data_IF_570028378494
#
_entry.id   IF_570028378494
#
_cell.length_a   1.000
_cell.length_b   1.000
_cell.length_c   1.000
_cell.angle_alpha   90.00
_cell.angle_beta   90.00
_cell.angle_gamma   90.00
#
_symmetry.space_group_name_H-M   'P 1'
#
loop_
_entity.id
_entity.type
_entity.pdbx_description
1 polymer ?
#
# COMPACT_ATOMS: atom_id res chain seq x y z
N UNK A 1 27.87 9.28 -12.35
CA UNK A 1 26.33 8.56 -12.35
C UNK A 1 24.86 9.44 -12.35
N UNK A 2 24.18 10.28 -12.62
CA UNK A 2 23.17 11.22 -12.66
C UNK A 2 22.10 10.29 -11.95
N UNK A 3 21.71 11.97 -11.22
CA UNK A 3 20.65 11.52 -10.74
C UNK A 3 19.19 10.80 -11.10
N UNK A 4 19.08 11.15 -11.94
CA UNK A 4 17.77 10.72 -13.08
C UNK A 4 18.55 9.04 -13.42
N UNK A 5 19.35 8.55 -13.24
CA UNK A 5 19.94 7.26 -13.93
C UNK A 5 19.42 6.33 -12.53
N UNK A 6 20.50 6.93 -11.37
CA UNK A 6 19.84 6.08 -9.62
C UNK A 6 18.64 5.89 -9.57
N UNK A 7 17.67 6.98 -10.11
CA UNK A 7 15.93 7.17 -10.03
C UNK A 7 15.59 6.06 -10.97
N UNK A 8 16.09 6.11 -12.47
CA UNK A 8 15.51 4.88 -13.08
C UNK A 8 15.96 3.49 -12.05
N UNK A 9 16.71 3.43 -12.18
CA UNK A 9 17.24 2.14 -11.38
C UNK A 9 16.60 1.61 -10.65
N UNK A 10 16.49 2.69 -9.23
CA UNK A 10 15.44 2.28 -8.43
C UNK A 10 14.36 1.97 -8.31
N UNK A 11 13.90 2.90 -9.20
CA UNK A 11 12.27 2.61 -10.24
C UNK A 11 11.94 0.85 -10.26
N UNK A 12 13.39 1.11 -11.23
CA UNK A 12 13.04 -0.28 -11.93
C UNK A 12 13.06 -1.36 -11.47
N UNK A 13 13.86 -1.43 -9.77
CA UNK A 13 13.96 -2.74 -8.54
C UNK A 13 12.57 -2.49 -7.78
N UNK A 14 12.37 -1.14 -7.44
CA UNK A 14 10.84 -1.15 -6.98
C UNK A 14 9.77 -1.90 -6.99
N UNK A 15 9.50 -1.42 -8.42
CA UNK A 15 8.42 -2.42 -9.69
C UNK A 15 8.19 -3.51 -9.39
N UNK A 16 9.90 -4.10 -9.68
CA UNK A 16 10.05 -5.53 -9.39
C UNK A 16 9.61 -6.12 -8.11
N UNK A 17 10.26 -5.78 -7.11
CA UNK A 17 10.23 -6.11 -6.02
C UNK A 17 8.72 -5.96 -5.00
N UNK A 18 7.99 -5.37 -5.74
CA UNK A 18 6.30 -5.05 -5.28
C UNK A 18 5.69 -5.92 -6.22
N UNK A 19 5.90 -6.58 -7.51
CA UNK A 19 5.41 -7.63 -8.25
C UNK A 19 5.94 -8.98 -7.68
N UNK A 20 7.27 -8.90 -7.13
CA UNK A 20 7.15 -10.20 -6.10
C UNK A 20 6.61 -10.18 -5.38
N UNK A 21 6.03 -9.15 -4.31
CA UNK A 21 5.23 -9.75 -3.29
C UNK A 21 4.37 -10.08 -3.68
N UNK A 22 3.13 -9.45 -4.73
CA UNK A 22 2.50 -9.98 -5.02
C UNK A 22 2.16 -11.01 -5.52
N UNK A 23 3.00 -11.67 -6.44
CA UNK A 23 3.22 -13.16 -7.02
C UNK A 23 3.64 -14.18 -5.87
N UNK A 24 3.79 -13.12 -4.23
CA UNK A 24 3.95 -14.30 -3.07
C UNK A 24 5.21 -15.09 -2.66
N UNK A 25 6.14 -14.23 -3.75
CA UNK A 25 7.85 -14.61 -3.50
C UNK A 25 8.12 -14.48 -2.00
N UNK A 26 8.42 -15.74 -1.36
CA UNK A 26 9.42 -15.57 -0.24
C UNK A 26 10.41 -14.67 -0.25
N UNK A 27 10.26 -13.93 1.44
CA UNK A 27 11.59 -13.04 1.49
C UNK A 27 12.90 -13.54 1.25
N UNK A 28 13.82 -14.94 1.89
CA UNK A 28 14.72 -14.83 1.12
C UNK A 28 14.76 -15.04 -0.54
N UNK A 29 13.86 -15.28 -1.01
CA UNK A 29 14.10 -15.88 -2.37
C UNK A 29 13.99 -14.29 -3.13
N UNK A 30 13.03 -13.57 -2.61
CA UNK A 30 13.09 -11.95 -3.60
C UNK A 30 13.95 -10.96 -2.82
N UNK A 31 15.26 -11.22 -1.75
CA UNK A 31 16.50 -10.78 -1.51
C UNK A 31 17.22 -11.28 -2.44
N UNK A 32 17.65 -12.48 -3.00
CA UNK A 32 18.12 -12.93 -3.93
C UNK A 32 17.85 -12.74 -5.38
N UNK A 33 17.13 -12.53 -6.08
CA UNK A 33 16.33 -12.00 -7.00
C UNK A 33 16.66 -10.91 -7.34
N UNK A 34 16.36 -9.95 -5.93
CA UNK A 34 16.73 -8.16 -5.86
C UNK A 34 18.20 -7.96 -6.41
N UNK A 35 18.95 -8.98 -6.12
CA UNK A 35 20.59 -9.08 -5.99
C UNK A 35 21.01 -9.23 -7.35
N UNK A 36 19.94 -10.34 -7.86
CA UNK A 36 20.76 -10.66 -8.99
C UNK A 36 20.03 -9.64 -9.75
N UNK A 37 19.38 -9.04 -10.02
CA UNK A 37 18.63 -8.00 -10.95
C UNK A 37 19.13 -6.97 -10.86
N UNK A 38 19.64 -6.16 -9.79
CA UNK A 38 21.05 -5.47 -9.45
C UNK A 38 22.15 -5.44 -10.14
N UNK A 39 22.86 -6.78 -9.43
CA UNK A 39 23.90 -7.24 -10.36
C UNK A 39 23.86 -6.88 -12.34
N UNK A 40 22.49 -7.59 -12.50
CA UNK A 40 22.59 -7.82 -14.06
C UNK A 40 22.10 -6.41 -14.65
N UNK A 41 21.48 -5.67 -14.16
CA UNK A 41 21.36 -4.05 -14.24
C UNK A 41 22.75 -3.49 -14.18
N UNK A 42 23.30 -3.30 -13.30
CA UNK A 42 24.66 -2.95 -13.37
C UNK A 42 25.48 -3.05 -14.22
N UNK A 43 25.61 -4.65 -14.68
CA UNK A 43 26.95 -5.28 -15.72
C UNK A 43 26.02 -4.27 -16.86
N UNK A 44 24.47 -4.56 -17.47
CA UNK A 44 24.02 -3.98 -18.66
C UNK A 44 24.14 -2.27 -18.38
N UNK A 45 23.76 -1.23 -17.40
CA UNK A 45 23.88 -0.27 -17.66
C UNK A 45 25.82 0.21 -18.04
N UNK A 46 26.54 -0.65 -17.33
CA UNK A 46 28.21 -0.34 -18.19
C UNK A 46 27.94 -0.53 -19.79
N UNK A 47 27.12 -0.79 -20.29
CA UNK A 47 27.64 -1.43 -21.71
C UNK A 47 26.55 -0.99 -22.74
N UNK A 48 25.13 -0.53 -22.25
CA UNK A 48 24.45 0.46 -22.84
C UNK A 48 23.65 1.45 -22.26
N UNK A 49 23.99 1.63 -21.25
CA UNK A 49 23.11 2.97 -20.42
C UNK A 49 22.41 2.52 -19.62
N UNK A 50 21.96 3.37 -18.72
CA UNK A 50 20.59 2.93 -17.42
C UNK A 50 19.40 3.18 -18.46
N UNK A 51 19.30 3.90 -19.39
CA UNK A 51 17.76 4.00 -20.06
C UNK A 51 17.74 2.72 -20.59
N UNK A 52 18.66 2.10 -22.12
CA UNK A 52 18.22 0.90 -22.16
C UNK A 52 18.39 -0.68 -21.83
N UNK A 53 19.09 -0.27 -20.53
CA UNK A 53 19.37 -1.37 -20.04
C UNK A 53 17.72 -1.42 -19.12
N UNK A 54 17.40 -0.16 -18.61
CA UNK A 54 16.18 -0.38 -18.00
C UNK A 54 14.81 -0.93 -19.17
N UNK A 55 14.78 -0.55 -20.13
CA UNK A 55 14.09 -0.78 -21.50
C UNK A 55 14.25 -2.29 -21.81
N UNK A 56 15.62 -2.49 -22.12
CA UNK A 56 15.71 -4.30 -21.86
C UNK A 56 15.15 -5.51 -20.93
N UNK A 57 14.72 -4.99 -19.91
CA UNK A 57 14.25 -6.14 -18.94
C UNK A 57 12.66 -6.33 -19.17
N UNK A 58 12.10 -5.67 -20.60
CA UNK A 58 10.90 -5.87 -20.28
C UNK A 58 9.76 -5.82 -19.26
N UNK A 59 8.91 -6.78 -18.62
CA UNK A 59 8.12 -6.34 -18.34
C UNK A 59 8.26 -6.86 -16.85
N UNK A 60 8.24 -6.40 -16.14
CA UNK A 60 9.06 -6.72 -14.38
C UNK A 60 7.97 -7.42 -13.70
N UNK A 61 6.25 -7.42 -14.32
CA UNK A 61 5.43 -8.18 -13.69
C UNK A 61 5.41 -9.48 -14.28
N UNK A 62 5.67 -10.21 -15.80
CA UNK A 62 5.98 -11.12 -16.20
C UNK A 62 7.32 -12.05 -15.70
N UNK A 63 8.73 -11.02 -15.21
CA UNK A 63 9.80 -12.09 -14.66
C UNK A 63 8.94 -12.11 -13.17
N UNK A 64 8.32 -11.57 -12.38
CA UNK A 64 7.68 -11.88 -11.25
C UNK A 64 7.01 -13.17 -10.82
N UNK A 65 5.90 -12.99 -12.06
CA UNK A 65 4.92 -14.45 -12.28
C UNK A 65 5.97 -15.41 -12.61
N UNK A 66 6.98 -15.21 -13.53
CA UNK A 66 7.66 -16.71 -13.84
C UNK A 66 7.84 -16.93 -12.41
N UNK A 67 8.81 -16.17 -11.74
CA UNK A 67 9.62 -16.17 -10.45
C UNK A 67 8.59 -16.81 -9.12
N UNK A 68 6.89 -16.73 -9.52
CA UNK A 68 5.79 -17.36 -8.60
C UNK A 68 6.65 -18.38 -8.05
N UNK A 69 6.40 -18.60 -6.87
CA UNK A 69 5.97 -20.11 -5.89
C UNK A 69 5.31 -19.84 -4.87
N UNK A 70 3.70 -20.55 -5.37
CA UNK A 70 3.06 -20.43 -4.22
C UNK A 70 3.16 -20.87 -2.84
N UNK A 71 3.44 -20.27 -1.84
CA UNK A 71 3.23 -20.26 -0.68
C UNK A 71 1.87 -20.17 0.00
N UNK A 72 0.97 -20.95 0.30
CA UNK A 72 0.09 -20.92 1.10
C UNK A 72 0.27 -20.29 2.70
N UNK A 73 1.04 -20.21 3.16
CA UNK A 73 0.97 -20.09 4.10
C UNK A 73 2.06 -18.27 5.03
N UNK A 74 2.12 -18.14 3.68
CA UNK A 74 2.53 -16.26 3.99
C UNK A 74 1.75 -15.30 4.05
N UNK A 75 1.98 -14.00 4.92
CA UNK A 75 1.35 -13.11 5.03
C UNK A 75 1.54 -12.25 3.63
N UNK A 76 0.33 -11.54 3.27
CA UNK A 76 0.58 -10.99 2.08
C UNK A 76 0.26 -9.70 2.29
N UNK A 77 1.42 -8.82 2.98
CA UNK A 77 1.61 -7.47 3.60
C UNK A 77 1.49 -5.96 2.87
N UNK A 78 1.93 -6.37 1.26
CA UNK A 78 1.76 -5.53 -0.25
C UNK A 78 0.10 -5.54 -0.86
N UNK A 79 -0.44 -6.75 -0.44
CA UNK A 79 -1.77 -6.95 -1.06
C UNK A 79 -2.33 -6.17 0.33
N UNK A 80 -2.18 -6.14 1.28
CA UNK A 80 -2.78 -5.92 2.46
C UNK A 80 -2.99 -4.44 2.26
N UNK A 81 -1.68 -3.61 1.88
CA UNK A 81 -1.51 -2.34 1.98
C UNK A 81 -1.91 -1.76 0.48
N UNK A 82 -2.20 -2.45 -0.76
CA UNK A 82 -2.36 -2.09 -1.47
C UNK A 82 -4.02 -1.89 -1.25
N UNK A 83 -4.88 -3.17 -0.63
CA UNK A 83 -6.60 -3.15 -0.48
C UNK A 83 -6.67 -1.81 -0.18
N UNK A 84 -5.83 -1.71 1.43
CA UNK A 84 -6.23 -0.76 2.57
C UNK A 84 -5.98 0.62 2.06
N UNK A 85 -5.35 0.86 1.20
CA UNK A 85 -5.19 2.52 0.23
C UNK A 85 -5.52 2.48 -0.30
N UNK A 86 -6.33 1.57 -0.98
CA UNK A 86 -7.22 1.71 -2.15
C UNK A 86 -8.80 1.84 -1.57
N UNK A 87 -9.21 1.35 -0.81
CA UNK A 87 -10.53 1.60 -0.02
C UNK A 87 -10.47 2.80 0.52
N UNK A 88 -8.95 3.29 1.81
CA UNK A 88 -8.89 4.17 2.40
C UNK A 88 -9.08 5.70 1.23
N UNK A 89 -8.42 5.35 -0.49
CA UNK A 89 -8.69 6.25 -0.90
C UNK A 89 -9.90 6.77 -1.92
N UNK A 90 -10.69 5.42 -1.86
CA UNK A 90 -12.10 5.71 -2.22
C UNK A 90 -12.97 6.22 -1.03
N UNK A 91 -13.18 5.87 0.19
CA UNK A 91 -13.91 6.23 1.29
C UNK A 91 -13.52 7.65 0.92
N UNK A 92 -12.32 8.47 1.29
CA UNK A 92 -11.94 9.63 1.62
C UNK A 92 -12.24 10.47 -0.21
N UNK A 93 -12.34 9.95 -0.85
CA UNK A 93 -12.73 10.54 -2.56
C UNK A 93 -14.62 10.32 -2.24
N UNK A 94 -14.94 9.39 -1.94
CA UNK A 94 -16.53 9.19 -1.78
C UNK A 94 -17.40 10.69 -0.54
N UNK A 95 -16.90 10.57 0.32
CA UNK A 95 -16.82 11.83 1.91
C UNK A 95 -16.27 12.93 1.00
N UNK A 96 -15.40 12.96 -0.02
CA UNK A 96 -15.22 14.16 -0.53
C UNK A 96 -16.09 14.95 -1.69
N UNK A 97 -16.40 14.15 -2.20
CA UNK A 97 -17.26 14.41 -3.11
C UNK A 97 -18.95 14.88 -2.46
N UNK A 98 -19.28 13.87 -1.08
CA UNK A 98 -20.59 14.33 -0.09
C UNK A 98 -20.22 15.53 0.36
N UNK A 99 -19.31 15.67 1.17
CA UNK A 99 -18.68 17.13 1.29
C UNK A 99 -19.13 18.36 0.60
N UNK A 100 -18.95 18.51 -0.73
CA UNK A 100 -19.11 19.20 -2.01
C UNK A 100 -20.53 19.34 -1.87
N UNK A 101 -21.31 18.05 -2.07
CA UNK A 101 -22.78 18.43 -2.37
C UNK A 101 -23.29 18.99 -1.33
N UNK A 102 -23.07 18.47 -0.17
CA UNK A 102 -23.55 19.04 1.45
C UNK A 102 -23.26 21.10 1.06
N UNK A 103 -21.98 21.19 0.73
CA UNK A 103 -21.57 22.61 1.06
C UNK A 103 -22.51 23.14 -0.18
N UNK A 104 -22.54 22.78 -1.73
CA UNK A 104 -23.48 23.43 -2.68
C UNK A 104 -24.91 23.70 -1.92
N UNK A 105 -25.46 22.42 -1.49
CA UNK A 105 -26.75 23.20 -0.98
C UNK A 105 -26.55 23.76 0.71
N UNK A 106 -25.49 24.32 1.26
CA UNK A 106 -25.54 24.80 2.30
C UNK A 106 -25.09 26.57 1.73
N UNK A 107 -24.88 26.90 0.77
CA UNK A 107 -24.13 27.97 -0.01
C UNK A 107 -25.66 28.40 -0.87
N UNK A 108 -26.39 27.14 -1.65
CA UNK A 108 -27.48 28.06 -1.71
C UNK A 108 -29.05 27.93 -0.90
N UNK A 109 -28.73 27.84 -0.04
CA UNK A 109 -29.64 28.59 1.45
C UNK A 109 -29.13 29.42 1.91
N UNK A 110 -28.35 30.29 1.47
CA UNK A 110 -27.62 31.36 2.18
C UNK A 110 -27.53 31.79 3.46
N UNK A 111 -27.27 30.71 4.32
CA UNK A 111 -27.20 30.86 5.67
C UNK A 111 -26.90 32.28 6.45
N UNK A 112 -27.55 32.77 7.23
CA UNK A 112 -26.58 34.30 8.39
C UNK A 112 -25.74 33.32 9.23
N UNK A 113 -26.04 32.68 9.83
CA UNK A 113 -25.46 31.87 10.43
C UNK A 113 -24.39 30.67 10.13
N UNK A 114 -23.58 30.02 11.31
CA UNK A 114 -22.54 29.10 10.80
C UNK A 114 -23.17 27.82 10.73
N UNK A 115 -23.30 27.09 9.57
CA UNK A 115 -24.28 25.25 9.70
C UNK A 115 -23.44 24.34 9.74
N UNK A 116 -23.51 23.65 10.29
CA UNK A 116 -22.49 22.33 10.62
C UNK A 116 -23.33 21.11 10.50
N UNK A 117 -22.71 20.59 9.98
CA UNK A 117 -23.06 18.89 8.77
C UNK A 117 -22.55 18.18 9.44
N UNK A 118 -23.24 16.80 10.01
CA UNK A 118 -22.43 15.62 10.06
C UNK A 118 -21.88 14.86 8.53
N UNK A 119 -20.98 14.64 8.28
CA UNK A 119 -20.20 13.44 7.36
C UNK A 119 -20.97 11.94 7.44
N UNK A 120 -21.69 11.89 6.59
CA UNK A 120 -22.35 10.50 6.27
C UNK A 120 -21.67 8.99 6.63
N UNK A 121 -20.38 9.34 5.65
CA UNK A 121 -19.56 8.20 5.92
C UNK A 121 -18.46 7.95 6.72
N UNK A 122 -18.46 8.92 7.38
CA UNK A 122 -17.37 8.67 8.51
C UNK A 122 -17.89 9.33 10.15
N UNK A 123 -19.22 8.15 10.95
CA UNK A 123 -19.53 9.11 11.97
C UNK A 123 -18.58 9.94 13.44
N UNK A 124 -18.84 10.77 13.49
CA UNK A 124 -17.95 11.26 14.48
C UNK A 124 -16.90 12.54 13.98
N UNK A 125 -17.06 12.62 12.06
CA UNK A 125 -16.66 14.14 11.78
C UNK A 125 -17.42 14.82 11.55
N UNK A 126 -17.13 16.08 11.51
CA UNK A 126 -18.12 17.49 11.22
C UNK A 126 -17.37 18.34 9.97
N UNK A 127 -18.98 18.69 8.98
CA UNK A 127 -18.22 19.56 8.35
C UNK A 127 -18.82 21.00 9.05
N UNK A 128 -18.19 22.27 8.77
CA UNK A 128 -18.80 23.38 9.83
C UNK A 128 -18.45 24.32 8.37
N UNK A 129 -19.68 24.95 8.09
CA UNK A 129 -19.76 26.15 6.81
C UNK A 129 -19.40 27.58 7.73
N UNK A 130 -19.19 28.47 7.22
CA UNK A 130 -19.30 29.67 8.21
C UNK A 130 -19.21 30.89 7.17
N UNK A 131 -19.89 31.64 6.80
CA UNK A 131 -20.37 32.47 5.90
C UNK A 131 -19.20 34.04 6.59
N UNK A 132 -18.61 34.21 6.29
CA UNK A 132 -17.52 35.50 6.43
C UNK A 132 -17.66 37.05 5.44
N UNK A 133 -17.49 37.84 5.79
CA UNK A 133 -17.40 39.14 5.24
C UNK A 133 -16.86 39.13 3.81
N UNK A 134 -15.64 38.36 3.94
CA UNK A 134 -14.64 38.44 2.67
C UNK A 134 -14.70 36.98 1.88
N UNK A 135 -16.16 36.36 2.53
CA UNK A 135 -16.27 35.06 1.37
C UNK A 135 -16.84 33.97 2.24
N UNK A 136 -16.43 32.67 2.34
CA UNK A 136 -16.79 31.96 3.41
C UNK A 136 -15.63 31.22 4.05
N UNK A 137 -15.61 30.45 5.40
CA UNK A 137 -14.64 29.35 5.66
C UNK A 137 -15.31 28.22 5.93
N UNK A 138 -14.48 26.97 5.91
CA UNK A 138 -15.10 25.48 5.61
C UNK A 138 -13.94 25.57 6.83
N UNK A 139 -14.70 24.30 7.89
CA UNK A 139 -13.77 23.72 8.84
C UNK A 139 -14.19 22.25 8.45
N UNK A 140 -13.16 21.26 8.70
CA UNK A 140 -13.64 19.70 8.83
C UNK A 140 -12.54 19.25 9.64
N UNK A 141 -13.86 18.84 10.43
CA UNK A 141 -13.25 17.88 11.61
C UNK A 141 -13.19 15.98 11.78
N UNK A 142 -12.38 15.56 11.29
CA UNK A 142 -11.91 14.25 10.95
C UNK A 142 -12.17 13.08 11.79
N UNK A 143 -12.83 12.59 12.07
CA UNK A 143 -13.27 11.39 13.25
C UNK A 143 -12.43 10.47 12.97
N UNK A 144 -11.83 10.08 14.15
CA UNK A 144 -10.78 8.31 14.37
C UNK A 144 -11.60 7.85 13.50
N UNK A 145 -12.91 6.76 13.38
CA UNK A 145 -13.11 6.48 12.56
C UNK A 145 -12.86 5.92 10.75
N UNK A 146 -12.36 7.56 10.00
CA UNK A 146 -11.83 7.16 9.06
C UNK A 146 -10.72 6.61 9.10
N UNK A 147 -9.38 6.89 9.97
CA UNK A 147 -8.36 6.46 10.03
C UNK A 147 -8.79 4.30 9.93
N UNK A 148 -9.69 4.26 11.34
CA UNK A 148 -9.98 3.32 11.30
C UNK A 148 -10.22 1.95 10.52
N UNK A 149 -10.61 2.50 9.67
CA UNK A 149 -11.37 1.91 8.53
C UNK A 149 -10.03 1.40 8.06
N UNK A 150 -8.99 2.27 7.39
CA UNK A 150 -8.29 1.93 6.47
C UNK A 150 -7.51 0.78 7.39
N UNK A 151 -7.21 0.94 8.13
CA UNK A 151 -6.20 0.12 9.03
C UNK A 151 -6.75 -1.52 9.38
N UNK A 152 -8.33 -1.22 9.89
CA UNK A 152 -8.93 -2.71 10.08
C UNK A 152 -8.90 -3.54 8.32
N UNK A 153 -8.93 -2.72 7.09
CA UNK A 153 -8.56 -3.40 5.90
C UNK A 153 -7.43 -3.61 5.50
N UNK A 154 -6.64 -3.04 6.41
CA UNK A 154 -5.07 -3.17 6.24
C UNK A 154 -5.06 -4.75 7.14
N UNK A 155 -5.34 -4.62 7.95
CA UNK A 155 -5.01 -5.36 9.14
C UNK A 155 -5.75 -7.11 8.16
N UNK A 156 -7.29 -6.73 7.79
CA UNK A 156 -7.70 -8.16 7.35
C UNK A 156 -6.90 -8.44 5.90
N UNK A 157 -6.50 -7.86 5.36
CA UNK A 157 -5.65 -8.24 4.34
C UNK A 157 -4.72 -8.51 4.02
N UNK A 158 -3.30 -8.20 4.64
CA UNK A 158 -2.32 -8.64 5.43
C UNK A 158 -2.40 -9.68 6.26
N UNK A 159 -3.24 -10.25 6.63
CA UNK A 159 -3.64 -11.68 7.59
C UNK A 159 -2.11 -11.73 8.31
N UNK A 160 -2.11 -10.73 9.36
CA UNK A 160 -0.50 -10.98 10.02
C UNK A 160 0.05 -11.91 11.24
N UNK A 161 -1.80 -12.47 11.60
CA UNK A 161 -1.98 -13.83 12.36
C UNK A 161 -1.61 -15.41 11.91
N UNK A 162 -1.17 -15.34 9.91
CA UNK A 162 -0.19 -16.43 10.33
C UNK A 162 1.07 -16.34 10.38
N UNK A 163 1.54 -14.85 10.80
CA UNK A 163 3.00 -15.66 11.74
C UNK A 163 2.85 -16.50 12.80
N UNK A 164 1.77 -16.35 14.25
CA UNK A 164 1.12 -16.94 15.37
C UNK A 164 1.16 -18.42 15.14
N UNK A 165 0.23 -19.15 13.96
CA UNK A 165 0.51 -20.41 13.69
C UNK A 165 1.65 -20.87 13.39
N UNK A 166 2.61 -20.16 13.40
CA UNK A 166 3.81 -21.24 12.76
C UNK A 166 4.85 -21.20 14.22
N UNK A 167 4.72 -21.17 15.75
CA UNK A 167 5.18 -21.43 16.67
C UNK A 167 4.53 -22.49 17.85
N UNK A 168 3.61 -22.74 17.48
CA UNK A 168 2.49 -23.85 17.72
C UNK A 168 3.13 -25.84 18.00
N UNK A 169 4.65 -25.87 17.15
CA UNK A 169 4.67 -26.96 16.71
C UNK A 169 6.40 -27.30 16.60
N UNK A 170 6.80 -27.37 17.87
CA UNK A 170 7.79 -28.52 17.95
C UNK A 170 7.73 -27.95 19.61
N UNK A 171 7.67 -29.40 19.67
CA UNK A 171 8.28 -30.51 21.18
C UNK A 171 9.77 -30.88 20.35
N UNK A 172 10.78 -30.00 20.78
CA UNK A 172 12.19 -31.13 21.05
C UNK A 172 12.00 -32.50 21.23
N UNK A 173 13.51 -33.30 20.91
CA UNK A 173 13.90 -34.24 21.61
C UNK A 173 12.83 -35.67 21.71
N UNK A 174 13.15 -36.96 20.57
CA UNK A 174 14.42 -37.55 21.26
C UNK A 174 15.13 -38.69 20.07
N UNK A 175 16.35 -38.48 20.57
CA UNK A 175 17.47 -38.83 19.50
C UNK A 175 17.99 -40.52 20.48
N UNK A 176 17.29 -41.03 20.09
CA UNK A 176 17.63 -42.50 20.01
C UNK A 176 18.79 -43.12 19.57
N UNK A 177 20.10 -42.71 20.49
CA UNK A 177 21.72 -43.02 19.71
C UNK A 177 21.33 -44.94 19.89
N UNK A 178 21.69 -45.02 18.59
CA UNK A 178 22.20 -46.98 18.37
C UNK A 178 22.99 -46.85 19.61
N UNK A 179 23.03 -48.04 20.68
CA UNK A 179 23.69 -48.91 21.26
C UNK A 179 23.59 -50.48 20.90
N UNK A 180 24.12 -51.19 20.68
CA UNK A 180 24.29 -52.78 21.07
C UNK A 180 23.59 -53.15 19.66
#
# INVERSE_FOLDING_TARGET
MNVLDRARIVGATLSYDLWLDFAGVPGQRRCDLRRELRANLGAATALVGSRDAVRGLGSTRGMAAAASCPDPTRPRWTVGFTVGISLLGLSLLAELLAALSWLDGAMAATPESPVTGAMTFFPGSSLTYSPSASGFSLAVDVGWVCPAVGIIAFVLASRPWRFLTLRGGSPSHSRTFNGE
#
